data_IF_711832867901
#
_entry.id   IF_711832867901
#
_cell.length_a   1.000
_cell.length_b   1.000
_cell.length_c   1.000
_cell.angle_alpha   90.00
_cell.angle_beta   90.00
_cell.angle_gamma   90.00
#
_symmetry.space_group_name_H-M   'P 1'
#
loop_
_entity.id
_entity.type
_entity.pdbx_description
1 polymer ?
#
# COMPACT_ATOMS: atom_id res chain seq x y z
N UNK A 1 31.08 63.32 19.42
CA UNK A 1 30.80 62.41 18.28
C UNK A 1 30.41 61.06 19.22
N UNK A 2 29.04 60.47 18.97
CA UNK A 2 28.48 59.22 19.91
C UNK A 2 29.04 57.68 19.70
N UNK A 3 29.41 57.37 20.98
CA UNK A 3 29.50 56.05 21.19
C UNK A 3 27.94 55.23 21.45
N UNK A 4 27.88 54.28 20.59
CA UNK A 4 27.36 53.50 20.62
C UNK A 4 27.79 52.14 21.81
N UNK A 5 26.17 51.75 22.32
CA UNK A 5 26.33 50.98 23.64
C UNK A 5 25.46 49.87 22.96
N UNK A 6 25.80 48.72 23.11
CA UNK A 6 24.74 47.51 23.81
C UNK A 6 24.42 47.00 22.53
N UNK A 7 24.06 45.62 22.32
CA UNK A 7 23.29 44.61 23.32
C UNK A 7 24.05 43.32 22.73
N UNK A 8 23.78 42.21 24.10
CA UNK A 8 24.25 40.94 23.86
C UNK A 8 23.05 40.48 24.10
N UNK A 9 22.13 39.74 22.98
CA UNK A 9 21.23 39.00 22.72
C UNK A 9 21.96 37.29 22.57
N UNK A 10 21.72 36.50 23.78
CA UNK A 10 21.77 34.99 23.75
C UNK A 10 20.11 34.83 24.44
N UNK A 11 19.67 34.16 23.04
CA UNK A 11 19.11 32.81 23.44
C UNK A 11 18.19 32.04 22.08
N UNK A 12 18.32 31.05 21.85
CA UNK A 12 16.74 29.77 22.10
C UNK A 12 16.28 30.18 20.72
N UNK A 13 16.03 28.59 19.99
CA UNK A 13 15.96 27.11 20.57
C UNK A 13 16.43 26.32 19.41
N UNK A 14 17.02 24.88 20.04
CA UNK A 14 17.25 24.00 19.25
C UNK A 14 16.04 23.09 18.80
N UNK A 15 16.14 22.15 17.88
CA UNK A 15 14.65 21.46 17.94
C UNK A 15 15.23 20.13 18.32
N UNK A 16 15.03 19.98 19.50
CA UNK A 16 15.91 18.57 20.35
C UNK A 16 14.85 17.40 20.53
N UNK A 17 13.49 17.99 19.97
CA UNK A 17 12.59 16.75 20.51
C UNK A 17 13.03 15.66 19.61
N UNK A 18 12.64 15.67 18.47
CA UNK A 18 12.80 14.66 17.66
C UNK A 18 14.10 13.70 17.59
N UNK A 19 15.37 13.47 18.32
CA UNK A 19 16.22 12.76 18.26
C UNK A 19 15.73 11.99 19.26
N UNK A 20 15.32 12.75 20.72
CA UNK A 20 14.88 12.00 21.89
C UNK A 20 14.15 10.68 21.44
N UNK A 21 12.97 10.73 21.07
CA UNK A 21 11.77 10.11 20.34
C UNK A 21 12.64 8.92 19.62
N UNK A 22 13.60 9.16 18.76
CA UNK A 22 14.16 8.09 18.22
C UNK A 22 15.19 7.10 19.51
N UNK A 23 16.14 7.78 20.08
CA UNK A 23 16.69 7.23 21.23
C UNK A 23 16.00 6.56 22.16
N UNK A 24 14.73 6.90 22.79
CA UNK A 24 13.80 6.32 23.07
C UNK A 24 13.08 4.86 22.56
N UNK A 25 13.06 5.18 21.27
CA UNK A 25 12.35 3.74 20.55
C UNK A 25 13.33 2.86 20.55
N UNK A 26 14.71 3.18 20.21
CA UNK A 26 16.35 2.54 20.26
C UNK A 26 16.12 1.68 21.31
N UNK A 27 15.95 2.62 22.56
CA UNK A 27 16.06 1.70 23.71
C UNK A 27 14.82 0.82 24.05
N UNK A 28 13.70 1.49 23.90
CA UNK A 28 12.84 -0.09 24.01
C UNK A 28 12.93 -1.06 22.99
N UNK A 29 13.40 -1.27 21.85
CA UNK A 29 14.30 -2.39 21.29
C UNK A 29 14.61 -2.68 21.35
N UNK A 30 15.84 -2.48 22.12
CA UNK A 30 16.82 -3.20 22.91
C UNK A 30 16.12 -4.01 24.06
N UNK A 31 15.50 -3.71 24.70
CA UNK A 31 14.58 -4.32 25.64
C UNK A 31 13.92 -5.18 25.94
N UNK A 32 13.04 -4.99 24.27
CA UNK A 32 12.25 -6.03 23.63
C UNK A 32 13.23 -7.57 23.56
N UNK A 33 14.30 -6.50 22.63
CA UNK A 33 14.95 -7.76 22.50
C UNK A 33 15.65 -8.47 23.24
N UNK A 34 16.41 -8.38 24.49
CA UNK A 34 16.90 -9.09 26.14
C UNK A 34 15.92 -9.80 26.55
N UNK A 35 14.45 -9.54 26.39
CA UNK A 35 13.37 -10.16 26.95
C UNK A 35 12.78 -11.23 26.13
N UNK A 36 13.09 -11.12 24.73
CA UNK A 36 12.71 -12.15 24.16
C UNK A 36 13.69 -13.67 24.44
N UNK A 37 12.00 -14.72 24.74
CA UNK A 37 13.10 -15.63 24.73
C UNK A 37 14.21 -16.01 23.95
N UNK A 38 15.66 -17.37 24.02
CA UNK A 38 16.20 -17.39 22.67
C UNK A 38 15.37 -18.97 21.85
N UNK A 39 14.65 -17.82 21.20
CA UNK A 39 14.18 -18.51 19.83
C UNK A 39 15.15 -18.89 18.99
N UNK A 40 14.48 -19.76 18.77
CA UNK A 40 15.67 -20.63 17.54
C UNK A 40 16.08 -19.53 16.00
N UNK A 41 16.69 -19.22 16.04
CA UNK A 41 17.72 -18.08 14.80
C UNK A 41 16.80 -18.65 13.74
N UNK A 42 16.34 -19.89 13.42
CA UNK A 42 16.00 -20.37 12.05
C UNK A 42 14.64 -20.04 12.13
N UNK A 43 13.44 -20.10 13.74
CA UNK A 43 12.12 -19.96 13.27
C UNK A 43 12.03 -17.99 14.00
N UNK A 44 12.80 -17.95 14.59
CA UNK A 44 12.95 -16.23 13.88
C UNK A 44 13.37 -15.78 12.64
N UNK A 45 14.28 -15.82 11.53
CA UNK A 45 14.03 -16.04 10.04
C UNK A 45 13.04 -16.24 9.46
N UNK A 46 11.97 -16.97 9.94
CA UNK A 46 10.75 -17.74 9.47
C UNK A 46 10.16 -16.90 8.98
N UNK A 47 9.56 -16.63 11.25
CA UNK A 47 8.79 -15.46 11.33
C UNK A 47 8.78 -14.20 9.95
N UNK A 48 10.23 -13.44 10.46
CA UNK A 48 10.53 -12.28 9.89
C UNK A 48 9.89 -12.37 8.39
N UNK A 49 10.31 -13.70 7.64
CA UNK A 49 10.14 -13.80 6.20
C UNK A 49 8.24 -14.06 6.32
N UNK A 50 8.11 -14.51 6.90
CA UNK A 50 6.40 -14.52 6.99
C UNK A 50 5.67 -13.07 7.04
N UNK A 51 6.73 -12.39 8.26
CA UNK A 51 5.90 -11.02 8.31
C UNK A 51 6.14 -9.90 7.22
N UNK A 52 7.09 -10.17 6.62
CA UNK A 52 7.64 -9.54 5.41
C UNK A 52 6.79 -9.73 3.95
N UNK A 53 6.11 -11.20 4.10
CA UNK A 53 5.05 -11.37 2.91
C UNK A 53 3.45 -11.24 3.38
N UNK A 54 3.48 -10.46 4.55
CA UNK A 54 2.21 -10.27 5.32
C UNK A 54 1.93 -8.57 4.91
N UNK A 55 2.75 -8.10 4.65
CA UNK A 55 2.96 -6.67 4.89
C UNK A 55 2.95 -6.09 3.30
N UNK A 56 3.23 -7.06 2.37
CA UNK A 56 2.81 -6.69 0.97
C UNK A 56 1.17 -7.84 0.25
N UNK A 57 1.06 -8.39 1.16
CA UNK A 57 -0.49 -8.98 1.06
C UNK A 57 -1.14 -8.14 1.60
N UNK A 58 -1.49 -7.83 2.26
CA UNK A 58 -2.89 -7.07 3.31
C UNK A 58 -3.33 -5.69 2.45
N UNK A 59 -2.80 -5.19 1.34
CA UNK A 59 -3.08 -4.19 0.79
C UNK A 59 -2.79 -4.28 -0.60
N UNK A 60 -2.57 -5.10 -1.54
CA UNK A 60 -1.75 -4.77 -2.97
C UNK A 60 -2.60 -4.47 -3.89
N UNK A 61 -2.16 -4.04 -5.00
CA UNK A 61 -3.04 -3.50 -5.91
C UNK A 61 -3.26 -4.75 -6.44
N UNK A 62 -2.71 -5.75 -6.53
CA UNK A 62 -3.26 -6.54 -7.84
C UNK A 62 -4.18 -7.87 -6.76
N UNK A 63 -4.55 -7.67 -5.88
CA UNK A 63 -5.36 -8.27 -4.58
C UNK A 63 -6.62 -7.75 -5.15
N UNK A 64 -6.56 -6.36 -4.92
CA UNK A 64 -7.77 -5.87 -4.65
C UNK A 64 -8.32 -5.63 -6.52
N UNK A 65 -7.63 -5.34 -7.20
CA UNK A 65 -8.02 -5.46 -8.64
C UNK A 65 -8.87 -7.32 -8.82
N UNK A 66 -7.92 -7.96 -8.68
CA UNK A 66 -8.16 -9.41 -9.33
C UNK A 66 -9.98 -9.72 -8.36
N UNK A 67 -9.72 -9.28 -7.01
CA UNK A 67 -11.17 -9.10 -6.69
C UNK A 67 -12.49 -8.18 -7.28
N UNK A 68 -12.06 -6.98 -7.88
CA UNK A 68 -12.85 -5.94 -8.67
C UNK A 68 -13.20 -7.03 -9.85
N UNK A 69 -12.51 -7.71 -10.65
CA UNK A 69 -12.60 -8.55 -11.63
C UNK A 69 -13.43 -9.44 -11.37
N UNK A 70 -13.25 -9.95 -10.14
CA UNK A 70 -14.24 -11.38 -9.97
C UNK A 70 -16.01 -10.22 -9.85
N UNK A 71 -16.14 -9.64 -8.87
CA UNK A 71 -17.14 -8.99 -8.88
C UNK A 71 -18.32 -8.39 -10.09
N UNK A 72 -16.97 -8.01 -10.79
CA UNK A 72 -18.04 -7.25 -12.08
C UNK A 72 -18.35 -8.61 -12.67
N UNK A 73 -17.31 -9.75 -12.59
CA UNK A 73 -17.97 -11.16 -13.86
C UNK A 73 -19.17 -11.51 -13.55
N UNK A 74 -19.44 -11.78 -11.81
CA UNK A 74 -20.88 -11.90 -11.37
C UNK A 74 -21.67 -11.06 -11.11
N UNK A 75 -21.15 -9.40 -11.33
CA UNK A 75 -22.27 -8.81 -11.71
C UNK A 75 -23.02 -8.57 -13.24
N UNK A 76 -21.72 -8.78 -13.99
CA UNK A 76 -22.38 -9.21 -15.70
C UNK A 76 -23.09 -10.28 -16.25
N UNK A 77 -23.01 -11.50 -15.21
CA UNK A 77 -23.43 -12.88 -15.17
C UNK A 77 -24.51 -12.92 -15.12
N UNK A 78 -25.05 -12.03 -13.19
CA UNK A 78 -26.50 -11.43 -12.53
C UNK A 78 -27.49 -11.06 -14.02
N UNK A 79 -26.61 -9.70 -14.92
CA UNK A 79 -27.01 -9.07 -15.30
C UNK A 79 -27.55 -9.73 -16.78
N UNK A 80 -27.23 -10.39 -17.22
CA UNK A 80 -27.42 -11.43 -18.58
C UNK A 80 -28.20 -12.61 -18.11
N UNK A 81 -28.19 -13.05 -17.58
CA UNK A 81 -29.17 -14.05 -16.88
C UNK A 81 -30.75 -13.65 -16.24
N UNK A 82 -31.01 -11.98 -15.97
CA UNK A 82 -31.65 -11.51 -15.94
C UNK A 82 -32.50 -10.98 -17.38
N UNK A 83 -32.37 -11.42 -18.64
CA UNK A 83 -32.10 -10.81 -19.72
C UNK A 83 -33.55 -10.45 -19.72
N UNK A 84 -34.77 -10.72 -19.43
CA UNK A 84 -36.33 -10.41 -19.40
C UNK A 84 -36.17 -8.72 -18.80
N UNK A 85 -35.45 -8.30 -18.05
CA UNK A 85 -35.37 -7.27 -17.24
C UNK A 85 -34.43 -6.18 -18.44
N UNK A 86 -33.37 -6.81 -19.05
CA UNK A 86 -32.72 -5.62 -19.98
C UNK A 86 -33.60 -5.39 -20.83
N UNK A 87 -34.54 -4.46 -20.45
CA UNK A 87 -35.77 -3.51 -21.04
C UNK A 87 -35.15 -2.17 -21.87
N UNK A 88 -34.50 -1.59 -21.15
CA UNK A 88 -34.02 -0.42 -21.70
C UNK A 88 -32.45 -0.25 -22.40
N UNK A 89 -32.20 0.54 -23.29
CA UNK A 89 -30.93 0.54 -24.15
C UNK A 89 -29.80 0.71 -22.75
N UNK A 90 -30.33 2.07 -21.96
CA UNK A 90 -29.40 2.40 -20.60
C UNK A 90 -28.89 1.14 -19.89
N UNK A 91 -29.41 0.09 -20.00
CA UNK A 91 -29.00 -1.45 -19.25
C UNK A 91 -27.80 -1.93 -20.42
N UNK A 92 -28.17 -1.86 -21.45
CA UNK A 92 -27.22 -2.48 -22.55
C UNK A 92 -26.19 -1.43 -22.14
N UNK A 93 -26.14 -0.35 -22.49
CA UNK A 93 -25.21 0.49 -22.41
C UNK A 93 -24.05 0.55 -21.00
N UNK A 94 -24.81 0.20 -19.99
CA UNK A 94 -24.45 -0.20 -18.28
C UNK A 94 -23.41 -1.43 -18.70
N UNK A 95 -23.96 -2.31 -18.89
CA UNK A 95 -23.24 -3.92 -19.60
C UNK A 95 -22.40 -3.88 -20.24
N UNK A 96 -22.38 -3.13 -21.19
CA UNK A 96 -21.10 -2.77 -22.22
C UNK A 96 -20.17 -2.00 -21.59
N UNK A 97 -20.07 -1.24 -20.38
CA UNK A 97 -19.34 -0.35 -19.65
C UNK A 97 -18.38 -1.34 -19.04
N UNK A 98 -19.51 -2.29 -18.24
CA UNK A 98 -18.97 -3.19 -16.95
C UNK A 98 -17.90 -4.21 -17.71
N UNK A 99 -18.18 -4.73 -19.14
CA UNK A 99 -17.71 -5.69 -20.02
C UNK A 99 -16.21 -5.21 -20.22
N UNK A 100 -16.35 -3.80 -21.07
CA UNK A 100 -14.86 -3.13 -21.28
C UNK A 100 -14.13 -2.95 -20.05
N UNK A 101 -14.92 -2.60 -18.64
CA UNK A 101 -14.22 -2.24 -17.60
C UNK A 101 -12.96 -3.65 -17.35
N UNK A 102 -14.15 -4.82 -17.52
CA UNK A 102 -13.69 -5.78 -16.60
C UNK A 102 -12.09 -6.46 -17.70
N UNK A 103 -12.27 -6.07 -19.48
CA UNK A 103 -11.50 -6.28 -20.17
C UNK A 103 -10.27 -5.56 -20.06
N UNK A 104 -10.10 -4.21 -19.84
CA UNK A 104 -9.23 -3.23 -20.08
C UNK A 104 -8.80 -3.71 -18.41
N UNK A 105 -8.86 -3.67 -17.28
CA UNK A 105 -8.59 -4.03 -15.79
C UNK A 105 -7.89 -5.35 -15.95
N UNK A 106 -8.42 -6.39 -16.30
CA UNK A 106 -8.06 -7.77 -16.53
C UNK A 106 -6.35 -7.47 -17.46
N UNK A 107 -6.19 -7.11 -18.63
CA UNK A 107 -5.16 -6.75 -19.13
C UNK A 107 -4.05 -5.97 -18.42
N UNK A 108 -4.79 -4.92 -17.34
CA UNK A 108 -3.46 -4.43 -16.37
C UNK A 108 -3.14 -5.02 -15.21
N UNK A 109 -3.55 -5.75 -14.70
CA UNK A 109 -3.63 -7.31 -14.08
C UNK A 109 -2.48 -7.88 -14.40
N UNK A 110 -2.46 -8.54 -15.66
CA UNK A 110 -1.34 -9.56 -16.65
C UNK A 110 -0.72 -8.95 -16.41
N UNK A 111 -0.48 -7.53 -17.11
CA UNK A 111 1.37 -6.72 -17.07
C UNK A 111 1.55 -6.91 -15.85
N UNK A 112 1.05 -6.54 -14.77
CA UNK A 112 1.38 -6.20 -13.35
C UNK A 112 1.60 -7.46 -13.12
N UNK A 113 1.27 -8.43 -13.24
CA UNK A 113 1.99 -9.76 -12.60
C UNK A 113 3.17 -10.19 -13.30
N UNK A 114 3.77 -10.18 -14.75
CA UNK A 114 4.50 -9.87 -15.18
C UNK A 114 5.80 -9.16 -14.69
N UNK A 115 5.35 -7.92 -14.53
CA UNK A 115 6.28 -7.60 -13.53
C UNK A 115 6.42 -7.53 -12.18
N UNK A 116 5.48 -8.09 -11.70
CA UNK A 116 5.97 -8.78 -10.22
C UNK A 116 6.90 -9.72 -10.56
N UNK A 117 6.11 -10.45 -11.74
CA UNK A 117 7.72 -12.13 -11.91
C UNK A 117 9.05 -11.02 -12.24
N UNK A 118 9.08 -10.59 -12.52
CA UNK A 118 10.24 -9.36 -12.98
C UNK A 118 10.91 -9.47 -11.47
N UNK A 119 10.69 -9.26 -10.76
CA UNK A 119 10.95 -8.74 -9.62
C UNK A 119 10.76 -7.16 -9.50
N UNK A 120 9.77 -6.32 -10.02
CA UNK A 120 9.32 -5.00 -10.13
C UNK A 120 8.36 -4.91 -9.64
N UNK A 121 9.02 -4.25 -7.87
CA UNK A 121 7.60 -4.33 -6.75
C UNK A 121 6.91 -2.61 -6.80
N UNK A 122 7.56 -2.14 -7.49
CA UNK A 122 7.29 -0.37 -7.39
C UNK A 122 6.93 0.20 -8.71
N UNK A 123 6.07 0.59 -8.48
CA UNK A 123 5.21 1.33 -9.88
C UNK A 123 4.65 2.55 -9.83
N UNK A 124 4.62 3.47 -11.00
CA UNK A 124 3.64 4.58 -11.02
C UNK A 124 2.35 4.37 -11.83
N UNK A 125 1.27 4.15 -10.98
CA UNK A 125 -0.15 4.58 -10.86
C UNK A 125 -0.56 5.72 -11.26
N UNK A 126 -1.58 6.27 -12.03
CA UNK A 126 -2.03 7.62 -11.84
C UNK A 126 -1.03 8.74 -11.22
N UNK A 127 0.04 8.55 -10.86
CA UNK A 127 1.29 9.97 -10.55
C UNK A 127 1.32 9.32 -9.04
N UNK A 128 1.31 8.47 -8.81
CA UNK A 128 1.15 7.81 -7.42
C UNK A 128 2.25 6.99 -7.03
N UNK A 129 3.32 6.46 -6.09
CA UNK A 129 4.04 4.88 -6.27
C UNK A 129 3.30 4.19 -5.53
N UNK A 130 2.63 2.99 -6.05
CA UNK A 130 2.04 2.00 -5.55
C UNK A 130 3.12 0.92 -5.64
N UNK A 131 2.59 0.11 -4.49
CA UNK A 131 3.59 -1.43 -4.69
C UNK A 131 2.62 -2.47 -4.69
N UNK A 132 3.07 -3.20 -5.77
CA UNK A 132 2.28 -4.72 -6.41
C UNK A 132 2.37 -5.80 -5.45
#
# INVERSE_FOLDING_TARGET
MKKYSENKQRSSSRPRKSHDLLRKKKKALKKLRKMAPKINLSYQLFLYRQELKRASADFSYLRLSRAKIMLTKELIAKKIGSCDQMSSVDDLKMLSREVQFKKRLTSQVERLEEFKNLGLTEMILDGKRTTL
#
